data_IF_324246176098
#
_entry.id   IF_324246176098
#
_cell.length_a   1.000
_cell.length_b   1.000
_cell.length_c   1.000
_cell.angle_alpha   90.00
_cell.angle_beta   90.00
_cell.angle_gamma   90.00
#
_symmetry.space_group_name_H-M   'P 1'
#
loop_
_entity.id
_entity.type
_entity.pdbx_description
1 polymer ?
#
# COMPACT_ATOMS: atom_id res chain seq x y z
N UNK A 1 -13.23 7.56 3.14
CA UNK A 1 -12.38 6.84 1.78
C UNK A 1 -13.37 6.66 0.91
N UNK A 2 -13.31 6.08 -0.18
CA UNK A 2 -13.87 6.41 -1.83
C UNK A 2 -14.55 4.66 -1.64
N UNK A 3 -15.45 4.00 -0.71
CA UNK A 3 -15.89 3.27 -0.85
C UNK A 3 -16.60 2.84 -1.84
N UNK A 4 -17.16 3.55 -2.35
CA UNK A 4 -18.42 3.08 -3.68
C UNK A 4 -17.02 3.52 -5.13
N UNK A 5 -16.23 4.22 -5.43
CA UNK A 5 -15.50 4.65 -6.45
C UNK A 5 -14.27 3.26 -6.50
N UNK A 6 -14.26 2.50 -4.90
CA UNK A 6 -12.84 1.55 -4.81
C UNK A 6 -13.93 0.21 -5.01
N UNK A 7 -15.39 -0.41 -4.78
CA UNK A 7 -16.24 -1.19 -5.19
C UNK A 7 -16.78 -1.11 -6.39
N UNK A 8 -15.97 -0.12 -7.98
CA UNK A 8 -16.69 0.05 -8.91
C UNK A 8 -17.56 0.62 -9.10
N UNK A 9 -18.69 0.94 -8.28
CA UNK A 9 -20.20 1.30 -8.61
C UNK A 9 -20.23 2.87 -8.82
N UNK A 10 -18.84 3.67 -8.57
CA UNK A 10 -18.81 5.18 -9.18
C UNK A 10 -17.53 5.39 -9.24
N UNK A 11 -17.05 6.62 -10.05
CA UNK A 11 -15.80 6.94 -10.66
C UNK A 11 -15.14 7.00 -9.09
N UNK A 12 -13.93 6.52 -9.61
CA UNK A 12 -12.60 6.55 -8.04
C UNK A 12 -12.54 8.30 -7.92
N UNK A 13 -12.54 8.57 -6.94
CA UNK A 13 -11.59 10.00 -6.62
C UNK A 13 -10.47 9.83 -6.70
N UNK A 14 -9.33 10.24 -7.31
CA UNK A 14 -7.90 10.38 -7.50
C UNK A 14 -7.34 11.88 -7.72
N UNK A 15 -8.38 12.63 -7.88
CA UNK A 15 -7.17 14.21 -8.26
C UNK A 15 -7.69 14.86 -6.56
N UNK A 16 -6.29 15.30 -6.31
CA UNK A 16 -6.07 16.23 -5.25
C UNK A 16 -7.20 16.67 -5.08
N UNK A 17 -7.69 17.75 -5.62
CA UNK A 17 -8.59 18.71 -5.46
C UNK A 17 -10.29 18.48 -5.18
N UNK A 18 -10.49 17.23 -5.77
CA UNK A 18 -11.34 16.63 -5.52
C UNK A 18 -11.42 15.67 -4.13
N UNK A 19 -10.15 15.27 -3.52
CA UNK A 19 -9.92 14.43 -2.48
C UNK A 19 -10.56 15.08 -1.29
N UNK A 20 -9.64 16.85 -1.24
CA UNK A 20 -9.85 17.66 -0.50
C UNK A 20 -11.58 17.97 -0.20
N UNK A 21 -11.57 18.35 -1.69
CA UNK A 21 -13.27 18.31 -1.83
C UNK A 21 -14.28 17.59 -0.58
N UNK A 22 -14.22 17.18 -1.22
CA UNK A 22 -14.91 15.47 -0.78
C UNK A 22 -14.63 14.90 0.83
N UNK A 23 -13.66 15.16 0.65
CA UNK A 23 -12.97 14.38 1.83
C UNK A 23 -12.79 12.50 1.94
N UNK A 24 -12.95 12.38 0.92
CA UNK A 24 -13.29 10.76 0.10
C UNK A 24 -11.82 10.18 -0.97
N UNK A 25 -10.83 9.02 -0.54
CA UNK A 25 -10.18 8.93 -1.64
C UNK A 25 -9.76 7.66 -1.85
N UNK A 26 -9.56 6.88 -3.06
CA UNK A 26 -9.26 5.69 -3.28
C UNK A 26 -7.17 5.63 -2.59
N UNK A 27 -6.73 4.75 -3.46
CA UNK A 27 -5.28 4.51 -2.56
C UNK A 27 -4.47 5.88 -4.28
N UNK A 28 -4.45 6.00 -5.18
CA UNK A 28 -4.80 7.44 -6.17
C UNK A 28 -4.62 8.73 -5.56
N UNK A 29 -5.82 9.05 -5.43
CA UNK A 29 -5.99 9.95 -4.41
C UNK A 29 -5.31 10.05 -3.49
N UNK A 30 -5.86 9.41 -2.11
CA UNK A 30 -4.48 9.48 -1.25
C UNK A 30 -2.95 9.54 -1.35
N UNK A 31 -2.36 9.15 -2.26
CA UNK A 31 -0.93 9.22 -2.72
C UNK A 31 -1.01 10.69 -3.24
N UNK A 32 -1.76 10.89 -4.50
CA UNK A 32 -1.46 12.17 -5.16
C UNK A 32 -1.77 13.50 -4.16
N UNK A 33 -2.75 13.45 -2.73
CA UNK A 33 -2.83 14.54 -2.14
C UNK A 33 -1.58 14.05 -1.10
N UNK A 34 -0.85 13.19 -1.06
CA UNK A 34 0.08 13.29 -0.48
C UNK A 34 1.46 14.01 -0.76
N UNK A 35 0.97 13.88 -2.06
CA UNK A 35 3.00 14.44 -2.80
C UNK A 35 2.32 15.70 -2.97
N UNK A 36 0.73 15.91 -3.62
CA UNK A 36 0.37 17.39 -3.28
C UNK A 36 1.31 18.16 -2.09
N UNK A 37 1.02 17.58 -1.07
CA UNK A 37 1.34 18.30 0.40
C UNK A 37 2.84 18.20 0.47
N UNK A 38 3.39 17.57 0.28
CA UNK A 38 4.63 17.49 0.35
C UNK A 38 5.65 19.04 -0.47
N UNK A 39 4.63 18.95 -1.76
CA UNK A 39 5.28 20.15 -2.64
C UNK A 39 5.40 20.77 -2.39
N UNK A 40 3.70 21.93 -1.16
CA UNK A 40 3.96 22.69 -0.66
C UNK A 40 4.43 23.01 0.38
N UNK A 41 5.10 22.10 1.24
CA UNK A 41 5.76 22.15 2.18
C UNK A 41 7.23 22.44 2.16
N UNK A 42 7.71 22.43 0.22
CA UNK A 42 8.91 23.16 0.30
C UNK A 42 9.81 22.35 -1.08
N UNK A 43 10.68 22.49 -2.12
CA UNK A 43 11.29 21.81 -2.52
C UNK A 43 12.43 21.12 -1.76
N UNK A 44 12.38 20.91 -0.57
CA UNK A 44 13.48 19.93 0.07
C UNK A 44 13.08 18.93 0.76
N UNK A 45 11.51 18.24 0.41
CA UNK A 45 10.84 16.87 0.54
C UNK A 45 10.66 16.55 -1.00
N UNK A 46 11.25 15.82 -1.53
CA UNK A 46 11.09 14.85 -2.71
C UNK A 46 9.82 13.95 -2.40
N UNK A 47 9.11 13.70 -3.25
CA UNK A 47 8.03 12.99 -2.90
C UNK A 47 7.64 12.24 -4.53
N UNK A 48 7.75 10.96 -4.21
CA UNK A 48 7.21 10.29 -5.50
C UNK A 48 6.04 9.22 -5.46
N UNK A 49 5.13 9.19 -6.28
CA UNK A 49 4.11 8.26 -6.02
C UNK A 49 4.62 6.75 -7.09
N UNK A 50 4.61 5.61 -6.09
CA UNK A 50 4.77 4.34 -6.37
C UNK A 50 3.52 3.08 -6.09
N UNK A 51 3.37 2.76 -7.64
CA UNK A 51 2.39 2.02 -8.01
C UNK A 51 3.37 0.53 -7.56
N UNK A 52 2.24 -0.55 -7.45
CA UNK A 52 2.78 -1.81 -7.40
C UNK A 52 1.67 -2.80 -6.75
N UNK A 53 1.96 -3.73 -6.04
CA UNK A 53 0.71 -5.17 -5.90
C UNK A 53 1.08 -4.36 -4.04
N UNK A 54 -0.49 -4.36 -3.93
CA UNK A 54 -0.46 -4.66 -2.21
C UNK A 54 -1.37 -6.05 -2.23
N UNK A 55 -0.57 -6.69 -0.99
CA UNK A 55 -1.05 -8.05 -0.33
C UNK A 55 -1.24 -7.64 0.94
N UNK A 56 -2.77 -7.96 1.17
CA UNK A 56 -3.66 -7.11 2.22
C UNK A 56 -5.32 -8.49 1.65
N UNK A 57 -6.00 -8.35 2.89
CA UNK A 57 -7.26 -8.50 2.93
C UNK A 57 -8.30 -7.70 2.56
N UNK A 58 -7.78 -6.22 2.06
CA UNK A 58 -9.06 -5.04 1.43
C UNK A 58 -8.17 -5.03 -0.01
N UNK A 59 -7.11 -5.55 -0.45
CA UNK A 59 -6.98 -5.37 -1.86
C UNK A 59 -7.32 -6.27 -2.80
N UNK A 60 -8.50 -7.26 -2.03
CA UNK A 60 -9.10 -7.66 -3.18
C UNK A 60 -8.67 -9.12 -3.50
N UNK A 61 -7.18 -9.58 -3.21
CA UNK A 61 -6.51 -10.51 -3.73
C UNK A 61 -6.93 -12.10 -3.51
N UNK A 62 -7.64 -12.04 -4.53
CA UNK A 62 -7.79 -13.11 -5.19
C UNK A 62 -7.26 -13.78 -6.17
N UNK A 63 -6.40 -14.71 -5.53
CA UNK A 63 -5.73 -15.88 -6.26
C UNK A 63 -6.55 -16.22 -7.23
N UNK A 64 -7.03 -15.60 -8.29
CA UNK A 64 -7.74 -16.34 -9.54
C UNK A 64 -6.85 -17.11 -9.87
N UNK A 65 -6.91 -18.87 -10.28
CA UNK A 65 -5.93 -19.54 -10.35
C UNK A 65 -5.24 -19.63 -11.66
N UNK A 66 -5.80 -18.64 -12.47
CA UNK A 66 -4.69 -18.58 -13.76
C UNK A 66 -4.02 -17.40 -13.59
N UNK A 67 -3.18 -17.79 -12.72
CA UNK A 67 -1.29 -17.20 -12.65
C UNK A 67 -0.79 -16.85 -14.47
N UNK A 68 -0.95 -15.51 -14.64
CA UNK A 68 -0.06 -15.14 -15.45
C UNK A 68 -0.33 -13.50 -15.42
N UNK A 69 -0.93 -12.70 -15.13
CA UNK A 69 -0.76 -11.39 -14.98
C UNK A 69 -1.47 -10.47 -13.70
N UNK A 70 -0.83 -10.72 -13.17
CA UNK A 70 -1.69 -9.51 -11.86
C UNK A 70 -1.27 -8.31 -12.40
N UNK A 71 -2.03 -7.13 -12.32
CA UNK A 71 -2.15 -5.70 -12.44
C UNK A 71 -1.28 -5.15 -11.22
N UNK A 72 -0.10 -4.42 -11.35
CA UNK A 72 -0.49 -3.66 -10.16
C UNK A 72 -1.54 -2.82 -9.74
N UNK A 73 -2.30 -2.91 -8.80
CA UNK A 73 -3.69 -2.45 -7.84
C UNK A 73 -3.63 -1.60 -6.80
N UNK A 74 -2.25 -0.88 -5.91
CA UNK A 74 -2.12 -0.54 -5.33
C UNK A 74 -0.90 0.95 -5.60
N UNK A 75 -1.25 2.25 -4.80
CA UNK A 75 -0.75 3.13 -5.08
C UNK A 75 -0.13 3.65 -3.07
N UNK A 76 1.34 4.25 -3.65
CA UNK A 76 1.52 5.17 -2.06
C UNK A 76 2.33 5.78 -1.99
N UNK A 77 3.20 6.10 -1.57
CA UNK A 77 4.58 7.37 -1.98
C UNK A 77 6.06 6.82 -0.99
N UNK A 78 6.70 7.31 -1.91
CA UNK A 78 8.58 7.51 -1.65
C UNK A 78 8.82 8.56 -1.11
N UNK A 79 9.35 8.98 0.21
CA UNK A 79 9.47 10.55 0.56
C UNK A 79 10.97 10.72 1.11
N UNK A 80 11.73 11.79 0.12
CA UNK A 80 13.30 11.81 0.75
C UNK A 80 12.98 12.95 1.76
N UNK A 81 13.78 12.09 2.90
CA UNK A 81 14.09 13.51 3.96
C UNK A 81 15.72 12.87 4.16
N UNK A 82 16.26 14.23 4.72
CA UNK A 82 17.54 13.98 4.87
C UNK A 82 18.21 13.45 4.45
N UNK A 83 18.38 13.54 2.66
CA UNK A 83 18.89 12.73 1.86
C UNK A 83 18.79 10.75 2.37
N UNK A 84 17.28 10.69 2.53
CA UNK A 84 17.00 9.31 2.84
C UNK A 84 15.85 9.00 2.38
N UNK A 85 15.38 8.01 1.71
CA UNK A 85 14.32 7.59 1.60
C UNK A 85 13.65 6.71 2.63
N UNK A 86 12.41 6.78 2.33
CA UNK A 86 11.04 6.50 3.13
C UNK A 86 9.80 6.01 2.10
N UNK A 87 9.44 4.65 2.86
CA UNK A 87 8.13 4.17 2.05
C UNK A 87 6.66 4.60 3.47
N UNK A 88 6.12 4.88 2.73
CA UNK A 88 4.71 5.96 3.27
C UNK A 88 3.33 5.12 2.45
N UNK A 89 2.47 4.88 3.05
CA UNK A 89 1.12 4.37 2.73
C UNK A 89 0.10 5.04 3.68
N UNK A 90 -0.34 6.41 2.80
CA UNK A 90 -1.54 7.03 3.80
C UNK A 90 -2.65 6.51 3.52
N UNK A 91 -3.00 5.27 2.68
CA UNK A 91 -4.34 4.91 2.15
C UNK A 91 -4.71 3.59 2.95
N UNK A 92 -3.61 3.02 3.35
CA UNK A 92 -3.55 1.77 4.23
C UNK A 92 -3.31 2.40 6.07
N UNK A 93 -2.65 3.88 6.06
CA UNK A 93 -2.52 4.55 6.68
C UNK A 93 -3.83 4.62 7.58
N UNK A 94 -5.02 4.66 7.07
CA UNK A 94 -6.04 5.71 7.43
C UNK A 94 -6.93 5.17 8.03
N UNK A 95 -7.17 3.74 7.10
CA UNK A 95 -8.19 2.52 7.64
C UNK A 95 -8.10 1.30 6.73
N UNK A 96 -8.89 0.51 6.99
CA UNK A 96 -9.33 -1.04 6.09
C UNK A 96 -10.56 -0.81 5.37
N UNK A 97 -10.78 -1.62 4.36
CA UNK A 97 -11.95 -1.97 3.89
C UNK A 97 -12.20 -3.34 4.21
N UNK A 98 -13.13 -3.57 4.89
CA UNK A 98 -13.36 -5.19 5.09
C UNK A 98 -15.03 -5.14 3.54
N UNK A 99 -14.34 -6.55 2.87
CA UNK A 99 -14.88 -6.60 2.09
C UNK A 99 -16.31 -7.78 1.82
N UNK A 100 -16.52 -8.39 2.97
CA UNK A 100 -17.64 -9.16 3.28
C UNK A 100 -18.62 -8.15 3.82
N UNK A 101 -18.53 -7.08 4.44
CA UNK A 101 -19.53 -6.05 4.86
C UNK A 101 -20.04 -4.86 4.22
N UNK A 102 -18.62 -5.03 2.84
CA UNK A 102 -18.32 -3.80 2.16
C UNK A 102 -18.62 -2.48 2.82
N UNK A 103 -17.89 -2.22 3.45
CA UNK A 103 -17.53 -1.54 4.64
C UNK A 103 -16.49 -0.72 4.88
N UNK A 104 -15.89 0.84 5.33
CA UNK A 104 -14.92 1.25 5.63
C UNK A 104 -14.43 1.59 7.05
N UNK A 105 -13.43 0.65 7.49
CA UNK A 105 -12.92 1.28 8.97
C UNK A 105 -11.76 2.00 8.91
N UNK A 106 -12.44 3.04 9.56
CA UNK A 106 -11.51 4.61 9.82
C UNK A 106 -10.63 4.10 10.86
N UNK A 107 -9.13 3.85 10.93
CA UNK A 107 -8.39 3.41 11.92
C UNK A 107 -6.95 4.12 11.38
N UNK A 108 -6.19 5.06 12.24
CA UNK A 108 -5.36 5.34 11.99
C UNK A 108 -4.22 3.83 12.39
N UNK A 109 -3.42 3.85 11.37
CA UNK A 109 -2.31 2.81 11.60
C UNK A 109 -0.44 3.27 11.20
N UNK A 110 -0.18 3.78 12.12
CA UNK A 110 1.26 4.56 12.35
C UNK A 110 2.41 3.17 11.33
N UNK A 111 2.18 2.14 11.65
CA UNK A 111 2.96 1.24 10.79
C UNK A 111 3.12 1.50 9.14
N UNK A 112 2.22 2.13 8.91
CA UNK A 112 2.00 2.71 7.54
C UNK A 112 2.94 3.78 6.86
N UNK A 113 3.22 4.32 7.84
CA UNK A 113 4.31 6.05 7.96
C UNK A 113 5.79 5.80 8.22
N UNK A 114 6.66 5.62 7.51
CA UNK A 114 8.14 5.41 7.10
C UNK A 114 8.45 4.22 7.75
N UNK A 115 7.35 3.22 7.61
CA UNK A 115 7.61 1.99 7.59
C UNK A 115 8.93 1.41 7.13
N UNK A 116 9.86 0.81 7.45
CA UNK A 116 11.33 -0.08 7.53
C UNK A 116 11.01 -0.74 5.89
N UNK A 117 11.88 -0.41 4.71
CA UNK A 117 11.27 -1.13 3.58
C UNK A 117 11.37 -2.56 3.50
N UNK A 118 12.11 -4.05 4.83
CA UNK A 118 12.25 -4.75 5.00
C UNK A 118 10.66 -5.50 5.56
N UNK A 119 9.74 -4.29 5.92
CA UNK A 119 8.60 -4.59 6.65
C UNK A 119 7.70 -4.30 5.56
N UNK A 120 7.74 -3.15 5.30
CA UNK A 120 7.22 -2.58 4.27
C UNK A 120 6.36 -3.86 2.99
N UNK A 121 8.00 -4.21 2.45
CA UNK A 121 7.59 -5.12 0.93
C UNK A 121 6.85 -5.90 1.21
N UNK A 122 6.23 -6.48 2.40
CA UNK A 122 5.79 -8.16 2.92
C UNK A 122 4.03 -7.36 2.03
N UNK A 123 3.81 -6.27 2.48
CA UNK A 123 2.35 -5.79 1.97
C UNK A 123 2.59 -5.21 0.80
N UNK A 124 3.21 -3.94 0.36
CA UNK A 124 3.12 -3.39 -0.65
C UNK A 124 4.53 -3.27 -1.27
N UNK A 125 4.14 -4.28 -2.80
CA UNK A 125 5.71 -4.36 -3.29
C UNK A 125 5.76 -3.94 -4.42
N UNK A 126 6.50 -2.48 -5.05
CA UNK A 126 6.36 -1.86 -6.25
C UNK A 126 6.35 -2.83 -7.11
N UNK A 127 6.38 -1.93 -8.36
CA UNK A 127 6.56 -2.42 -9.99
C UNK A 127 7.47 -2.25 -10.33
N UNK A 128 8.29 -1.71 -9.54
CA UNK A 128 9.97 -0.73 -10.34
C UNK A 128 10.60 -1.01 -8.79
N UNK A 129 11.12 -1.94 -8.96
CA UNK A 129 12.32 -2.69 -8.22
C UNK A 129 12.98 -2.07 -6.93
N UNK A 130 13.69 -0.34 -7.91
CA UNK A 130 14.29 0.47 -7.07
C UNK A 130 13.36 1.19 -5.64
N UNK A 131 12.47 1.19 -5.91
CA UNK A 131 11.47 1.97 -5.21
C UNK A 131 11.01 0.45 -3.89
N UNK A 132 11.71 -0.38 -3.77
CA UNK A 132 11.92 -1.55 -2.75
C UNK A 132 12.51 -0.93 -1.69
N UNK A 133 13.40 -0.03 -1.91
CA UNK A 133 14.78 0.55 -0.88
C UNK A 133 15.20 -0.60 -0.05
N UNK A 134 15.74 -1.98 -0.54
CA UNK A 134 15.73 -3.05 -0.40
C UNK A 134 17.66 -3.13 -1.03
N UNK A 135 18.98 -3.42 -0.33
CA UNK A 135 19.94 -4.34 -0.70
C UNK A 135 19.89 -5.26 -2.01
N UNK A 136 18.64 -6.11 -2.01
CA UNK A 136 18.30 -7.20 -2.07
C UNK A 136 16.73 -6.98 -2.34
N UNK A 137 16.54 -6.54 -3.50
CA UNK A 137 15.12 -6.83 -4.25
C UNK A 137 14.48 -8.11 -4.24
N UNK A 138 13.43 -8.20 -3.49
CA UNK A 138 12.52 -9.70 -3.46
C UNK A 138 12.06 -9.40 -4.93
N UNK A 139 11.59 -10.78 -5.81
CA UNK A 139 11.17 -10.99 -6.93
C UNK A 139 9.37 -10.88 -6.51
N UNK A 140 8.84 -10.77 -7.78
CA UNK A 140 7.20 -10.48 -7.93
C UNK A 140 7.15 -12.11 -7.56
N UNK A 141 7.50 -13.52 -7.99
CA UNK A 141 6.85 -14.70 -7.41
C UNK A 141 7.31 -15.18 -6.12
N UNK A 142 8.24 -14.27 -5.60
CA UNK A 142 8.62 -14.44 -4.15
C UNK A 142 7.90 -13.74 -3.63
N UNK A 143 7.40 -12.50 -3.22
CA UNK A 143 6.04 -11.59 -2.88
C UNK A 143 4.68 -12.90 -3.03
N UNK A 144 4.77 -13.36 -3.95
CA UNK A 144 3.27 -14.46 -4.11
C UNK A 144 3.13 -15.28 -2.89
N UNK A 145 4.81 -15.71 -2.73
CA UNK A 145 4.64 -17.14 -2.28
C UNK A 145 4.83 -16.47 -0.81
N UNK A 146 5.22 -15.71 -0.16
CA UNK A 146 6.13 -15.16 0.60
C UNK A 146 4.42 -15.11 1.92
N UNK A 147 4.63 -15.45 3.50
CA UNK A 147 3.64 -15.32 4.18
C UNK A 147 2.81 -13.61 4.55
N UNK A 148 1.69 -13.68 4.73
CA UNK A 148 0.83 -12.53 4.95
C UNK A 148 1.17 -11.92 6.17
N UNK A 149 1.96 -11.08 6.28
CA UNK A 149 2.26 -10.46 7.84
C UNK A 149 1.38 -9.16 7.49
N UNK A 150 0.32 -8.55 8.55
CA UNK A 150 -0.45 -8.06 8.82
C UNK A 150 0.33 -6.81 9.39
N UNK A 151 0.12 -5.37 9.55
CA UNK A 151 0.13 -4.11 10.32
C UNK A 151 0.51 -4.90 12.23
N UNK A 152 -0.36 -5.58 12.40
CA UNK A 152 -0.55 -6.51 13.61
C UNK A 152 0.24 -7.72 14.00
N UNK A 153 1.17 -8.01 12.94
CA UNK A 153 2.33 -9.27 13.33
C UNK A 153 3.34 -8.51 13.65
N UNK A 154 3.61 -6.96 12.96
CA UNK A 154 4.74 -6.48 13.20
C UNK A 154 4.54 -5.37 14.78
N UNK A 155 3.59 -4.83 15.13
CA UNK A 155 2.91 -4.19 16.40
C UNK A 155 3.09 -4.94 17.63
N UNK A 156 2.91 -6.58 17.32
CA UNK A 156 2.76 -7.66 18.20
C UNK A 156 4.38 -7.98 18.74
N UNK A 157 5.21 -7.34 17.49
CA UNK A 157 6.37 -7.68 17.79
C UNK A 157 6.46 -9.74 17.38
N UNK A 158 6.39 -10.12 16.77
CA UNK A 158 5.85 -11.48 16.01
C UNK A 158 6.95 -11.55 15.11
N UNK A 159 7.12 -13.07 15.42
CA UNK A 159 8.58 -12.98 14.46
C UNK A 159 7.85 -14.62 13.73
N UNK A 160 8.21 -14.79 12.65
CA UNK A 160 7.93 -15.53 11.95
C UNK A 160 8.71 -16.69 11.46
N UNK A 161 8.49 -17.86 12.76
CA UNK A 161 9.71 -19.50 12.75
C UNK A 161 9.49 -19.90 11.25
N UNK A 162 8.08 -20.77 11.29
CA UNK A 162 8.01 -21.32 9.94
C UNK A 162 6.33 -21.48 9.78
N UNK A 163 6.06 -21.36 8.41
CA UNK A 163 6.37 -21.64 7.15
C UNK A 163 6.84 -20.02 6.34
N UNK A 164 8.27 -20.55 5.94
CA UNK A 164 8.46 -18.63 5.19
C UNK A 164 7.84 -18.41 3.64
N UNK A 165 7.07 -19.44 3.28
CA UNK A 165 6.54 -19.43 2.33
C UNK A 165 4.76 -20.11 1.99
N UNK A 166 4.28 -19.91 1.87
CA UNK A 166 3.14 -20.86 1.11
C UNK A 166 2.43 -20.09 0.28
N UNK A 167 1.41 -21.56 -0.28
CA UNK A 167 0.68 -21.57 -1.82
C UNK A 167 -0.85 -21.16 -0.45
N UNK A 168 -1.58 -20.38 -0.52
CA UNK A 168 -2.46 -20.13 -0.32
C UNK A 168 -3.68 -20.84 -1.31
N UNK A 169 -3.78 -21.84 -0.97
CA UNK A 169 -4.92 -22.62 -2.34
C UNK A 169 -6.33 -22.30 -1.51
N UNK A 170 -6.96 -21.19 -2.08
CA UNK A 170 -8.32 -20.67 -2.39
C UNK A 170 -9.23 -21.35 -3.67
#
# INVERSE_FOLDING_TARGET
YDLSGYLGLTEKVCSPERVIETGHAVCGGSSSVCLQLCREVGIEIECREVGGYGKGKDVGYKLDQSCQNIKPNHMWNAVRLEDHWYLLDACWGAGIVEMDNKSYIKRYNEFYFLTDPKDFVNSNRPEKEKWQLLDKPIKLEEFKKSVLKTSEFYKLGLTLIHPKQYLLVT
#
